data_IF_568760567952
#
_entry.id   IF_568760567952
#
_cell.length_a   1.000
_cell.length_b   1.000
_cell.length_c   1.000
_cell.angle_alpha   90.00
_cell.angle_beta   90.00
_cell.angle_gamma   90.00
#
_symmetry.space_group_name_H-M   'P 1'
#
loop_
_entity.id
_entity.type
_entity.pdbx_description
1 polymer ?
#
# COMPACT_ATOMS: atom_id res chain seq x y z
N UNK A 1 36.54 -1.90 27.27
CA UNK A 1 36.62 -1.75 26.19
C UNK A 1 35.52 -2.82 24.98
N UNK A 2 34.29 -1.81 24.26
CA UNK A 2 32.86 -2.02 24.31
C UNK A 2 33.58 -2.79 23.31
N UNK A 3 33.16 -3.63 22.51
CA UNK A 3 33.10 -4.37 21.44
C UNK A 3 31.51 -4.34 21.25
N UNK A 4 31.88 -3.38 19.48
CA UNK A 4 30.45 -3.20 19.12
C UNK A 4 29.90 -4.57 18.18
N UNK A 5 28.75 -4.81 18.59
CA UNK A 5 28.25 -6.02 17.61
C UNK A 5 26.97 -4.90 16.70
N UNK A 6 27.62 -5.36 15.52
CA UNK A 6 26.78 -4.91 14.02
C UNK A 6 25.91 -5.90 14.14
N UNK A 7 24.02 -5.30 13.91
CA UNK A 7 23.78 -6.20 13.51
C UNK A 7 23.77 -6.00 12.17
N UNK A 8 24.45 -7.28 11.62
CA UNK A 8 24.57 -7.66 10.12
C UNK A 8 22.82 -8.20 9.80
N UNK A 9 22.29 -7.51 9.10
CA UNK A 9 20.70 -7.86 8.42
C UNK A 9 21.57 -9.22 7.48
N UNK A 10 21.24 -9.99 7.61
CA UNK A 10 21.53 -11.27 6.70
C UNK A 10 20.70 -12.09 7.46
N UNK A 11 19.89 -13.05 6.62
CA UNK A 11 19.14 -13.93 6.61
C UNK A 11 17.45 -13.72 7.05
N UNK A 12 16.62 -13.36 6.06
CA UNK A 12 15.63 -13.83 5.69
C UNK A 12 15.42 -14.07 4.14
N UNK A 13 15.75 -15.07 4.11
CA UNK A 13 15.52 -15.98 3.07
C UNK A 13 15.02 -16.92 3.17
N UNK A 14 13.40 -16.96 2.93
CA UNK A 14 12.63 -17.94 2.62
C UNK A 14 11.72 -18.54 1.31
N UNK A 15 12.19 -19.64 1.53
CA UNK A 15 12.27 -20.86 0.28
C UNK A 15 11.16 -20.57 -0.53
N UNK A 16 11.09 -20.09 -1.59
CA UNK A 16 9.66 -20.29 -2.63
C UNK A 16 10.46 -20.74 -3.88
N UNK A 17 10.82 -22.18 -3.96
CA UNK A 17 10.74 -22.49 -5.20
C UNK A 17 9.91 -23.59 -6.08
N UNK A 18 9.20 -22.76 -6.76
CA UNK A 18 8.25 -23.35 -8.08
C UNK A 18 7.78 -22.89 -8.98
N UNK A 19 8.44 -23.20 -10.38
CA UNK A 19 8.35 -23.17 -11.04
C UNK A 19 7.15 -22.65 -11.70
N UNK A 20 7.08 -21.06 -12.12
CA UNK A 20 5.98 -20.53 -13.37
C UNK A 20 6.50 -21.07 -14.79
N UNK A 21 5.23 -21.77 -15.68
CA UNK A 21 5.53 -21.71 -16.80
C UNK A 21 5.54 -20.74 -17.35
N UNK A 22 6.34 -20.35 -18.41
CA UNK A 22 6.37 -19.30 -19.55
C UNK A 22 4.60 -18.91 -20.45
N UNK A 23 4.15 -18.18 -19.56
CA UNK A 23 2.73 -17.35 -20.58
C UNK A 23 3.83 -16.62 -21.46
N UNK A 24 2.98 -16.12 -22.91
CA UNK A 24 3.66 -15.14 -23.63
C UNK A 24 3.73 -14.02 -23.30
N UNK A 25 4.93 -13.18 -23.78
CA UNK A 25 5.36 -11.97 -23.47
C UNK A 25 3.83 -10.95 -22.98
N UNK A 26 2.78 -11.17 -23.57
CA UNK A 26 1.98 -10.19 -23.88
C UNK A 26 0.82 -10.76 -22.32
N UNK A 27 0.85 -11.71 -22.15
CA UNK A 27 0.65 -11.77 -20.98
C UNK A 27 1.00 -11.90 -19.36
N UNK A 28 2.52 -12.16 -19.69
CA UNK A 28 3.24 -11.48 -18.76
C UNK A 28 3.36 -10.09 -18.44
N UNK A 29 2.80 -9.13 -19.13
CA UNK A 29 3.14 -8.03 -19.65
C UNK A 29 1.30 -7.38 -18.96
N UNK A 30 0.36 -8.18 -19.60
CA UNK A 30 -0.99 -7.75 -18.65
C UNK A 30 -0.51 -8.24 -17.17
N UNK A 31 -0.56 -9.28 -16.97
CA UNK A 31 -0.32 -9.43 -15.45
C UNK A 31 0.57 -8.51 -14.48
N UNK A 32 1.66 -7.58 -14.85
CA UNK A 32 2.33 -7.11 -14.81
C UNK A 32 2.01 -5.74 -14.06
N UNK A 33 1.08 -5.44 -14.83
CA UNK A 33 0.54 -4.05 -15.04
C UNK A 33 -0.81 -3.98 -13.82
N UNK A 34 -1.70 -5.61 -13.76
CA UNK A 34 -2.42 -5.71 -12.96
C UNK A 34 -2.17 -5.95 -11.99
N UNK A 35 -1.08 -6.56 -11.99
CA UNK A 35 -0.75 -7.50 -10.54
C UNK A 35 0.28 -5.98 -9.87
N UNK A 36 0.56 -5.15 -10.66
CA UNK A 36 0.96 -3.64 -9.70
C UNK A 36 0.14 -2.68 -9.40
N UNK A 37 -1.04 -2.64 -10.26
CA UNK A 37 -2.59 -1.86 -9.82
C UNK A 37 -2.83 -2.43 -8.47
N UNK A 38 -3.60 -3.81 -8.46
CA UNK A 38 -4.15 -4.37 -7.44
C UNK A 38 -2.85 -4.47 -6.36
N UNK A 39 -1.68 -5.25 -6.28
CA UNK A 39 -1.02 -4.60 -5.10
C UNK A 39 -0.34 -2.97 -4.18
N UNK A 40 -0.63 -2.15 -5.28
CA UNK A 40 -0.97 -0.81 -4.60
C UNK A 40 -1.86 -0.52 -4.18
N UNK A 41 -3.14 -0.47 -4.69
CA UNK A 41 -4.34 -0.43 -4.12
C UNK A 41 -4.47 -0.96 -2.91
N UNK A 42 -4.59 -2.43 -2.88
CA UNK A 42 -3.96 -3.31 -1.19
C UNK A 42 -3.19 -2.88 -0.33
N UNK A 43 -1.65 -2.13 -0.53
CA UNK A 43 -0.69 -1.80 0.08
C UNK A 43 -1.13 -0.48 1.15
N UNK A 44 -0.78 -0.01 2.17
CA UNK A 44 -1.15 1.12 2.67
C UNK A 44 -0.36 2.60 2.00
N UNK A 45 0.82 2.30 1.99
CA UNK A 45 1.87 3.19 1.36
C UNK A 45 1.63 3.46 -0.11
N UNK A 46 1.16 2.62 -1.08
CA UNK A 46 1.15 2.92 -2.05
C UNK A 46 -0.33 3.08 -3.15
N UNK A 47 -1.51 3.14 -2.00
CA UNK A 47 -3.13 2.85 -2.48
C UNK A 47 -3.24 4.08 -2.83
N UNK A 48 -2.64 5.32 -2.85
CA UNK A 48 -3.68 6.45 -3.06
C UNK A 48 -2.06 7.56 -3.56
N UNK A 49 -1.84 7.70 -4.91
CA UNK A 49 -0.58 8.83 -5.39
C UNK A 49 -1.08 8.75 -6.94
N UNK A 50 0.56 9.65 -7.51
CA UNK A 50 0.42 9.01 -8.93
C UNK A 50 2.01 8.31 -8.92
N UNK A 51 2.48 7.68 -10.15
CA UNK A 51 3.39 6.78 -10.19
C UNK A 51 3.84 6.41 -11.16
N UNK A 52 5.12 6.67 -11.62
CA UNK A 52 5.73 6.19 -12.90
C UNK A 52 6.85 4.64 -12.32
N UNK A 53 6.26 3.98 -13.36
CA UNK A 53 6.43 2.99 -13.31
C UNK A 53 7.85 2.57 -14.08
N UNK A 54 9.23 1.77 -13.68
CA UNK A 54 10.12 1.53 -14.85
C UNK A 54 9.38 0.46 -15.56
N UNK A 55 9.44 0.75 -17.18
CA UNK A 55 8.88 -0.01 -17.96
C UNK A 55 9.74 -0.88 -18.99
N UNK A 56 10.82 -1.16 -18.66
CA UNK A 56 12.25 -1.78 -18.77
C UNK A 56 11.74 -2.04 -20.26
N UNK A 57 12.06 -1.89 -20.99
CA UNK A 57 12.31 -2.93 -22.35
C UNK A 57 10.76 -3.02 -23.50
N UNK A 58 9.65 -2.61 -22.69
CA UNK A 58 8.82 -2.78 -23.56
C UNK A 58 8.28 -1.30 -24.32
N UNK A 59 8.82 -0.10 -23.93
CA UNK A 59 8.13 1.08 -24.61
C UNK A 59 8.44 2.10 -23.31
N UNK A 60 7.36 3.15 -23.11
CA UNK A 60 7.79 4.46 -22.72
C UNK A 60 7.34 3.38 -21.08
N UNK A 61 7.58 4.07 -20.20
CA UNK A 61 7.31 4.05 -18.58
C UNK A 61 5.93 4.01 -18.47
N UNK A 62 4.88 2.93 -17.87
CA UNK A 62 3.78 2.95 -16.97
C UNK A 62 3.64 3.84 -15.89
N UNK A 63 2.77 4.96 -16.53
CA UNK A 63 1.93 6.08 -15.80
C UNK A 63 0.92 5.23 -14.55
N UNK A 64 0.78 5.43 -13.48
CA UNK A 64 0.04 5.37 -12.32
C UNK A 64 -0.98 5.95 -11.99
N UNK A 65 -2.51 6.03 -11.80
CA UNK A 65 -2.86 7.19 -10.83
C UNK A 65 -3.34 5.86 -9.88
N UNK A 66 -3.83 6.22 -8.62
CA UNK A 66 -4.66 5.41 -7.84
C UNK A 66 -5.09 6.37 -7.15
N UNK A 67 -6.68 6.56 -6.49
CA UNK A 67 -7.25 6.93 -5.55
C UNK A 67 -8.16 6.33 -4.98
N UNK A 68 -8.31 6.60 -3.97
CA UNK A 68 -9.13 5.92 -2.62
C UNK A 68 -9.78 6.56 -1.38
N UNK A 69 -10.97 5.62 -0.83
CA UNK A 69 -11.12 5.78 0.30
C UNK A 69 -11.34 5.03 0.85
N UNK A 70 -10.41 4.34 1.94
CA UNK A 70 -10.68 3.60 3.33
C UNK A 70 -10.64 4.08 4.11
N UNK A 71 -11.66 3.18 5.42
CA UNK A 71 -12.08 3.03 6.48
C UNK A 71 -11.91 2.09 7.46
N UNK A 72 -11.05 2.62 8.54
CA UNK A 72 -10.75 1.68 9.72
C UNK A 72 -11.40 1.79 10.69
N UNK A 73 -12.48 1.07 11.41
CA UNK A 73 -13.50 1.23 12.62
C UNK A 73 -12.30 0.00 13.61
N UNK A 74 -11.77 0.44 15.04
CA UNK A 74 -11.19 0.02 16.09
C UNK A 74 -12.34 -0.08 17.29
N UNK A 75 -12.92 -1.47 17.52
CA UNK A 75 -13.54 -1.72 18.81
C UNK A 75 -12.58 -1.84 19.78
N UNK A 76 -12.83 -0.85 21.26
CA UNK A 76 -11.97 -1.16 22.28
C UNK A 76 -11.49 0.36 22.52
N UNK A 77 -11.35 0.80 23.44
CA UNK A 77 -10.45 2.01 24.00
C UNK A 77 -9.13 1.43 23.81
N UNK A 78 -8.15 2.73 23.64
CA UNK A 78 -6.97 3.22 23.54
C UNK A 78 -5.90 2.17 24.27
N UNK A 79 -6.51 1.90 25.49
CA UNK A 79 -6.23 1.16 26.72
C UNK A 79 -5.83 -0.28 26.71
N UNK A 80 -6.82 -0.88 26.18
CA UNK A 80 -7.25 -2.12 25.74
C UNK A 80 -6.07 -3.12 25.29
N UNK A 81 -5.90 -4.29 25.78
CA UNK A 81 -5.07 -4.97 25.21
C UNK A 81 -5.19 -5.43 24.15
N UNK A 82 -6.53 -5.86 23.94
CA UNK A 82 -7.27 -6.68 22.54
C UNK A 82 -8.49 -5.87 21.98
N UNK A 83 -8.07 -5.43 20.62
CA UNK A 83 -8.74 -4.49 19.94
C UNK A 83 -9.67 -4.95 18.79
N UNK A 84 -10.13 -5.90 18.34
CA UNK A 84 -10.77 -6.09 17.41
C UNK A 84 -10.55 -4.79 16.20
N UNK A 85 -10.50 -4.88 14.87
CA UNK A 85 -10.61 -4.11 13.84
C UNK A 85 -11.53 -4.81 12.93
N UNK A 86 -12.29 -3.50 11.68
CA UNK A 86 -13.15 -3.88 10.86
C UNK A 86 -12.45 -2.64 9.91
N UNK A 87 -11.64 -2.79 8.06
CA UNK A 87 -10.66 -2.16 7.97
C UNK A 87 -12.38 -2.63 6.16
N UNK A 88 -12.56 -1.43 5.43
CA UNK A 88 -12.74 -1.40 4.16
C UNK A 88 -12.91 0.23 3.47
N UNK A 89 -13.16 -0.55 1.81
CA UNK A 89 -12.97 0.82 1.42
C UNK A 89 -13.02 0.46 -0.13
N UNK A 90 -12.71 1.46 -0.89
CA UNK A 90 -13.64 1.45 -2.49
C UNK A 90 -12.50 2.39 -2.96
N UNK A 91 -11.73 2.37 -4.41
CA UNK A 91 -11.27 3.28 -4.77
C UNK A 91 -11.04 2.87 -6.65
N UNK A 92 -10.15 3.78 -6.72
CA UNK A 92 -9.72 3.89 -8.49
C UNK A 92 -8.32 3.68 -8.82
N UNK A 93 -8.10 2.90 -9.54
CA UNK A 93 -6.66 2.62 -10.43
C UNK A 93 -7.03 3.04 -12.27
N UNK A 94 -5.59 3.89 -12.12
CA UNK A 94 -5.68 4.05 -13.32
C UNK A 94 -4.31 3.67 -14.38
N UNK A 95 -4.28 3.20 -15.03
CA UNK A 95 -2.74 2.93 -15.83
C UNK A 95 -2.41 3.63 -17.37
N UNK A 96 -2.06 4.10 -17.71
CA UNK A 96 -1.60 4.23 -18.96
C UNK A 96 -0.20 3.94 -19.68
N UNK A 97 -0.10 3.26 -20.67
CA UNK A 97 1.37 3.07 -21.23
C UNK A 97 1.68 3.49 -22.51
N UNK A 98 1.83 4.81 -23.03
CA UNK A 98 2.19 5.07 -24.03
C UNK A 98 3.30 4.09 -24.80
N UNK A 99 2.90 3.71 -26.01
CA UNK A 99 3.82 3.36 -27.38
C UNK A 99 4.61 1.87 -26.61
N UNK A 100 4.02 0.86 -25.85
CA UNK A 100 3.92 0.09 -25.40
C UNK A 100 4.57 -1.08 -26.49
N UNK A 101 5.36 -1.48 -26.66
CA UNK A 101 6.26 -2.11 -27.55
C UNK A 101 6.34 -3.86 -27.18
N UNK A 102 5.17 -4.49 -27.08
CA UNK A 102 5.37 -6.03 -26.34
C UNK A 102 4.97 -6.67 -27.62
N UNK A 103 6.09 -8.04 -27.84
CA UNK A 103 5.82 -9.17 -28.99
C UNK A 103 6.06 -8.49 -29.58
N UNK A 104 6.87 -7.26 -30.21
CA UNK A 104 7.06 -6.44 -31.63
C UNK A 104 5.70 -5.96 -32.16
N UNK A 105 4.91 -5.98 -31.45
CA UNK A 105 3.65 -4.89 -31.56
C UNK A 105 3.69 -3.57 -30.93
N UNK A 106 3.36 -1.71 -31.52
CA UNK A 106 3.73 -0.75 -30.28
C UNK A 106 2.17 -0.95 -30.63
N UNK A 107 1.66 -0.42 -29.18
CA UNK A 107 0.34 0.29 -29.70
C UNK A 107 0.47 1.21 -28.05
N UNK A 108 -0.61 1.90 -27.80
CA UNK A 108 -1.17 2.27 -26.41
C UNK A 108 -2.02 1.29 -25.52
N UNK A 109 -1.58 1.36 -24.35
CA UNK A 109 -2.66 1.11 -23.14
C UNK A 109 -2.88 1.63 -22.27
N UNK A 110 -4.38 1.67 -22.28
CA UNK A 110 -5.22 1.87 -21.00
C UNK A 110 -6.12 1.14 -20.18
N UNK A 111 -5.98 1.22 -18.89
CA UNK A 111 -6.20 0.42 -18.27
C UNK A 111 -6.81 1.14 -16.66
N UNK A 112 -8.42 1.19 -17.34
CA UNK A 112 -9.45 1.74 -15.93
C UNK A 112 -9.86 1.14 -15.21
N UNK A 113 -9.42 0.82 -13.99
CA UNK A 113 -9.72 0.06 -12.72
C UNK A 113 -10.77 0.37 -11.62
N UNK A 114 -11.81 0.24 -10.99
CA UNK A 114 -12.33 0.12 -9.71
C UNK A 114 -11.93 -0.92 -8.66
N UNK A 115 -11.98 -0.52 -8.22
CA UNK A 115 -12.02 -2.12 -6.50
C UNK A 115 -12.59 -1.41 -5.54
N UNK A 116 -13.00 -2.62 -4.58
CA UNK A 116 -13.57 -2.66 -3.34
C UNK A 116 -12.29 -3.53 -2.07
N UNK A 117 -12.28 -3.06 -1.44
CA UNK A 117 -11.55 -4.08 0.02
C UNK A 117 -12.58 -3.95 1.10
N UNK A 118 -12.43 -5.10 1.96
CA UNK A 118 -12.46 -5.14 2.94
C UNK A 118 -11.86 -6.54 4.11
N UNK A 119 -11.69 -5.90 5.23
CA UNK A 119 -10.89 -7.12 6.07
C UNK A 119 -10.95 -6.78 7.28
N UNK A 120 -9.90 -7.05 7.86
CA UNK A 120 -9.79 -7.24 9.79
C UNK A 120 -9.05 -7.91 10.59
N UNK A 121 -9.14 -7.64 11.64
CA UNK A 121 -8.05 -8.36 12.53
C UNK A 121 -8.22 -8.41 14.06
N UNK A 122 -6.94 -8.40 14.61
CA UNK A 122 -6.89 -8.07 16.25
C UNK A 122 -5.63 -6.64 16.34
N UNK A 123 -5.71 -6.34 16.72
CA UNK A 123 -4.60 -4.89 17.63
C UNK A 123 -4.64 -5.79 18.98
N UNK A 124 -3.48 -6.25 19.34
CA UNK A 124 -2.70 -6.69 20.81
C UNK A 124 -1.54 -5.71 21.11
N UNK A 125 -2.03 -4.97 22.28
CA UNK A 125 -1.21 -4.00 22.83
C UNK A 125 -0.78 -4.77 24.28
N UNK A 126 0.36 -5.55 24.07
CA UNK A 126 0.57 -6.02 25.49
C UNK A 126 1.42 -4.96 26.50
N UNK A 127 1.83 -4.07 26.06
CA UNK A 127 2.05 -2.52 26.73
C UNK A 127 1.98 -1.58 25.98
N UNK A 128 2.00 -0.38 26.73
CA UNK A 128 1.94 0.74 26.04
C UNK A 128 2.88 1.47 24.86
N UNK A 129 3.87 0.53 25.03
CA UNK A 129 4.35 0.85 23.61
C UNK A 129 5.14 0.04 22.99
N UNK A 130 4.36 -1.10 22.81
CA UNK A 130 4.60 -2.22 21.51
C UNK A 130 2.97 -2.72 21.22
N UNK A 131 2.62 -2.61 20.07
CA UNK A 131 1.89 -2.95 19.01
C UNK A 131 1.63 -3.86 18.12
N UNK A 132 1.12 -5.44 18.69
CA UNK A 132 0.97 -6.14 17.36
C UNK A 132 -0.30 -6.50 16.91
N UNK A 133 -0.18 -6.53 15.73
CA UNK A 133 -1.65 -7.31 14.98
C UNK A 133 -1.76 -7.75 14.47
N UNK A 134 -2.74 -8.94 14.02
CA UNK A 134 -2.57 -9.98 12.98
C UNK A 134 -4.23 -9.55 12.47
N UNK A 135 -4.04 -9.40 10.86
CA UNK A 135 -5.65 -9.46 10.20
C UNK A 135 -5.26 -10.10 8.55
N UNK A 136 -6.48 -9.90 8.09
CA UNK A 136 -6.94 -10.36 6.90
C UNK A 136 -7.42 -9.18 6.14
N UNK A 137 -6.73 -9.05 4.89
CA UNK A 137 -7.68 -8.10 3.34
C UNK A 137 -7.65 -8.75 2.36
N UNK A 138 -8.86 -8.93 1.96
CA UNK A 138 -9.62 -9.31 0.61
C UNK A 138 -9.98 -7.44 -0.01
N UNK A 139 -9.71 -7.99 -1.46
CA UNK A 139 -9.81 -6.68 -2.28
C UNK A 139 -10.21 -6.82 -3.89
N UNK A 140 -11.15 -6.78 -4.38
CA UNK A 140 -11.70 -6.90 -5.64
C UNK A 140 -11.48 -5.75 -6.29
N UNK A 141 -10.84 -5.97 -7.99
CA UNK A 141 -10.67 -5.07 -8.73
C UNK A 141 -11.23 -5.68 -10.43
N UNK A 142 -12.29 -4.51 -10.40
CA UNK A 142 -12.46 -4.84 -12.06
C UNK A 142 -11.79 -3.84 -12.68
N UNK A 143 -11.38 -4.18 -13.92
CA UNK A 143 -10.59 -3.36 -14.96
C UNK A 143 -11.12 -3.33 -16.24
N UNK A 144 -11.78 -2.88 -16.84
CA UNK A 144 -11.96 -1.92 -18.61
C UNK A 144 -10.65 -1.76 -18.65
N UNK A 145 -9.82 -2.12 -19.91
CA UNK A 145 -8.68 -1.91 -20.47
C UNK A 145 -9.07 -1.30 -22.47
N UNK A 146 -8.02 -0.92 -22.59
CA UNK A 146 -8.04 -0.55 -24.00
C UNK A 146 -6.57 -0.76 -24.51
N UNK A 147 -6.47 -1.37 -25.78
CA UNK A 147 -5.01 -1.54 -26.36
C UNK A 147 -5.51 -1.21 -28.27
N UNK A 148 -4.58 -0.41 -28.55
CA UNK A 148 -4.92 0.13 -29.89
C UNK A 148 -3.99 -0.21 -31.29
N UNK A 149 -3.14 -1.04 -30.32
CA UNK A 149 -2.00 -2.07 -31.07
C UNK A 149 -2.87 -2.66 -32.25
N UNK A 150 -1.71 -3.16 -33.29
CA UNK A 150 -2.12 -4.19 -33.67
C UNK A 150 -2.00 -5.75 -33.59
N UNK A 151 -1.35 -6.15 -32.47
CA UNK A 151 -1.45 -7.55 -31.38
C UNK A 151 -2.77 -8.17 -30.94
N UNK A 152 -2.93 -9.14 -31.55
CA UNK A 152 -3.88 -9.61 -31.24
C UNK A 152 -4.10 -10.13 -30.09
N UNK A 153 -2.53 -10.94 -29.55
CA UNK A 153 -2.70 -11.44 -27.76
C UNK A 153 -3.02 -9.82 -26.83
N UNK A 154 -2.47 -8.62 -27.15
CA UNK A 154 -2.61 -7.61 -26.75
C UNK A 154 -3.62 -7.64 -26.63
N UNK A 155 -4.69 -7.21 -27.75
CA UNK A 155 -5.91 -7.35 -27.86
C UNK A 155 -7.05 -8.20 -26.42
N UNK A 156 -6.56 -9.29 -26.73
CA UNK A 156 -7.36 -10.37 -26.00
C UNK A 156 -7.10 -10.23 -24.70
N UNK A 157 -5.83 -9.09 -23.83
CA UNK A 157 -5.73 -9.31 -22.71
C UNK A 157 -6.28 -7.79 -22.13
N UNK A 158 -5.65 -6.60 -23.08
CA UNK A 158 -6.34 -5.24 -22.88
C UNK A 158 -7.66 -4.69 -23.14
N UNK A 159 -8.47 -5.71 -24.08
CA UNK A 159 -9.51 -4.95 -24.86
C UNK A 159 -10.95 -5.41 -24.08
N UNK A 160 -10.48 -6.14 -22.85
CA UNK A 160 -12.04 -6.84 -22.29
C UNK A 160 -11.85 -7.10 -20.72
N UNK A 161 -12.70 -6.87 -19.92
CA UNK A 161 -12.86 -6.57 -19.20
C UNK A 161 -12.40 -7.71 -18.37
N UNK A 162 -11.81 -7.54 -17.10
CA UNK A 162 -11.12 -8.36 -16.13
C UNK A 162 -11.22 -8.38 -14.57
N UNK A 163 -11.72 -9.36 -13.91
CA UNK A 163 -12.05 -9.35 -12.91
C UNK A 163 -10.50 -9.94 -12.37
N UNK A 164 -9.98 -9.19 -11.31
CA UNK A 164 -8.47 -10.16 -10.65
C UNK A 164 -8.79 -9.44 -8.87
N UNK A 165 -8.34 -10.54 -7.99
CA UNK A 165 -9.08 -9.96 -7.02
C UNK A 165 -7.38 -10.94 -6.21
N UNK A 166 -6.88 -10.08 -4.74
CA UNK A 166 -6.26 -10.42 -4.03
C UNK A 166 -6.76 -10.59 -2.42
N UNK A 167 -6.14 -11.49 -1.70
CA UNK A 167 -6.07 -11.92 -0.30
C UNK A 167 -4.76 -11.80 0.26
N UNK A 168 -4.91 -10.87 1.46
CA UNK A 168 -3.58 -10.76 1.85
C UNK A 168 -3.61 -11.06 3.79
N UNK A 169 -2.84 -11.68 4.22
CA UNK A 169 -2.78 -12.26 5.40
C UNK A 169 -1.70 -11.18 6.11
N UNK A 170 -1.69 -10.49 6.93
CA UNK A 170 -0.52 -9.73 7.18
C UNK A 170 -0.72 -9.71 8.75
N UNK A 171 1.14 -9.55 9.47
CA UNK A 171 1.09 -8.82 10.91
C UNK A 171 2.07 -8.26 10.57
N UNK A 172 1.75 -7.15 12.08
CA UNK A 172 2.43 -5.96 11.97
C UNK A 172 3.07 -6.01 13.98
N UNK A 173 4.01 -5.65 13.75
CA UNK A 173 4.36 -5.41 14.58
C UNK A 173 5.32 -4.02 14.95
N UNK A 174 4.79 -2.78 15.66
CA UNK A 174 4.91 -1.77 16.30
C UNK A 174 5.86 -0.99 17.43
N UNK A 175 6.68 -0.34 17.78
CA UNK A 175 7.60 -0.17 18.75
C UNK A 175 7.66 0.97 18.52
N UNK A 176 7.36 2.32 19.86
CA UNK A 176 7.16 3.55 20.04
C UNK A 176 7.95 3.92 21.44
N UNK A 177 8.45 5.20 21.49
CA UNK A 177 8.95 6.10 22.74
C UNK A 177 8.74 7.00 23.07
N UNK A 178 8.82 7.61 23.86
CA UNK A 178 8.69 9.18 24.10
C UNK A 178 10.09 9.56 24.92
N UNK A 179 10.45 10.69 23.73
CA UNK A 179 11.68 11.71 23.91
C UNK A 179 11.63 13.17 24.06
N UNK A 180 11.64 14.09 25.25
CA UNK A 180 11.79 15.07 25.11
C UNK A 180 10.14 15.81 24.50
N UNK A 181 8.99 14.85 24.75
CA UNK A 181 7.81 15.10 24.36
C UNK A 181 7.75 14.84 22.87
N UNK A 182 8.93 14.51 22.00
CA UNK A 182 8.77 13.26 20.54
C UNK A 182 8.37 12.56 20.38
N UNK A 183 7.45 11.57 20.33
CA UNK A 183 6.88 10.48 19.80
C UNK A 183 7.74 9.48 18.68
N UNK A 184 8.98 8.96 18.76
CA UNK A 184 9.29 8.33 17.19
C UNK A 184 8.66 6.58 17.70
N UNK A 185 8.86 6.46 16.48
CA UNK A 185 8.41 5.32 16.38
C UNK A 185 8.86 4.10 15.50
N UNK A 186 8.68 2.86 14.96
CA UNK A 186 8.94 1.88 14.64
C UNK A 186 8.40 0.60 14.48
N UNK A 187 7.98 0.53 12.58
CA UNK A 187 7.07 -0.34 12.30
C UNK A 187 7.28 -1.64 11.40
N UNK A 188 7.11 -2.57 10.96
CA UNK A 188 7.42 -3.82 10.87
C UNK A 188 5.95 -4.32 10.62
N UNK A 189 5.72 -4.50 8.92
CA UNK A 189 4.09 -5.50 8.61
C UNK A 189 4.91 -6.40 7.53
N UNK A 190 4.44 -7.44 7.74
CA UNK A 190 5.02 -8.43 7.15
C UNK A 190 2.80 -9.66 6.30
N UNK A 191 3.29 -9.30 5.15
CA UNK A 191 2.20 -9.91 4.09
C UNK A 191 2.87 -11.40 3.64
N UNK A 192 1.81 -11.87 3.32
CA UNK A 192 1.46 -12.93 2.64
C UNK A 192 0.16 -12.64 1.66
N UNK A 193 0.89 -12.22 0.23
CA UNK A 193 -0.43 -11.91 -0.69
C UNK A 193 -0.93 -13.61 -1.69
N UNK A 194 -2.20 -13.48 -1.95
CA UNK A 194 -2.56 -13.69 -3.33
C UNK A 194 -2.86 -13.51 -3.98
N UNK A 195 -2.85 -13.51 -5.33
CA UNK A 195 -3.39 -12.71 -6.38
C UNK A 195 -3.84 -13.54 -7.07
N UNK A 196 -5.05 -13.65 -7.26
CA UNK A 196 -5.96 -14.34 -8.68
C UNK A 196 -6.39 -13.52 -10.26
N UNK A 197 -5.80 -13.66 -11.29
CA UNK A 197 -5.85 -13.02 -12.40
C UNK A 197 -6.94 -14.22 -12.86
N UNK A 198 -7.73 -12.95 -13.79
CA UNK A 198 -8.72 -13.23 -14.83
C UNK A 198 -7.93 -13.88 -15.93
N UNK A 199 -8.82 -14.18 -17.12
CA UNK A 199 -7.95 -15.02 -18.23
C UNK A 199 -7.35 -16.04 -18.55
N UNK A 200 -7.69 -17.28 -17.25
CA UNK A 200 -6.70 -18.41 -16.80
C UNK A 200 -5.74 -18.22 -16.88
N UNK A 201 -5.31 -16.84 -16.08
CA UNK A 201 -3.57 -17.01 -16.01
C UNK A 201 -3.33 -17.39 -14.35
N UNK A 202 -2.25 -17.80 -14.38
CA UNK A 202 -1.59 -18.34 -13.26
C UNK A 202 -1.69 -17.39 -12.23
N UNK A 203 -2.28 -17.83 -11.01
CA UNK A 203 -2.32 -17.08 -10.09
C UNK A 203 -0.96 -16.72 -9.02
N UNK A 204 -0.61 -15.90 -8.63
CA UNK A 204 0.73 -15.51 -7.49
C UNK A 204 0.88 -15.14 -6.57
N UNK A 205 1.52 -15.61 -5.71
CA UNK A 205 1.59 -15.98 -4.25
C UNK A 205 3.05 -15.54 -3.52
N UNK A 206 3.12 -14.62 -2.62
CA UNK A 206 4.55 -14.40 -2.31
C UNK A 206 4.53 -13.57 -1.22
N UNK A 207 5.51 -13.41 -0.49
CA UNK A 207 5.27 -12.03 0.70
C UNK A 207 6.08 -10.96 0.40
N UNK A 208 5.66 -9.94 1.20
CA UNK A 208 5.87 -8.55 1.44
C UNK A 208 6.09 -8.13 1.86
N UNK A 209 7.24 -7.28 2.55
CA UNK A 209 7.44 -6.35 3.92
C UNK A 209 7.40 -4.75 4.16
N UNK A 210 6.69 -4.48 4.60
CA UNK A 210 6.52 -3.31 5.02
C UNK A 210 7.61 -2.48 5.93
N UNK A 211 8.44 -1.59 6.27
CA UNK A 211 9.31 -1.19 7.07
C UNK A 211 8.62 0.44 7.18
N UNK A 212 8.40 1.07 8.60
CA UNK A 212 8.21 2.53 8.86
C UNK A 212 9.19 3.00 10.07
N UNK A 213 10.07 3.85 9.66
CA UNK A 213 10.32 4.63 10.90
C UNK A 213 10.26 6.22 10.73
N UNK A 214 9.47 6.44 12.08
CA UNK A 214 9.14 8.29 12.30
C UNK A 214 9.31 8.69 13.56
N UNK A 215 8.58 10.35 13.38
CA UNK A 215 8.59 10.78 14.90
C UNK A 215 7.25 11.51 14.36
N UNK A 216 6.29 11.49 15.89
CA UNK A 216 5.33 12.16 16.08
C UNK A 216 6.09 13.47 16.72
N UNK A 217 5.94 14.65 16.75
CA UNK A 217 6.02 16.00 17.23
C UNK A 217 5.65 16.18 18.19
N UNK A 218 5.64 17.69 19.38
CA UNK A 218 4.94 18.08 19.92
C UNK A 218 3.91 18.69 19.66
N UNK A 219 2.42 19.25 20.15
CA UNK A 219 1.82 20.12 19.35
C UNK A 219 2.77 21.44 18.98
N UNK A 220 2.83 21.98 17.90
CA UNK A 220 3.57 22.68 17.10
C UNK A 220 2.21 24.14 16.93
N UNK A 221 1.84 23.96 17.01
CA UNK A 221 0.57 25.14 17.14
C UNK A 221 -0.37 24.43 17.10
N UNK A 222 -1.75 25.33 17.77
CA UNK A 222 -3.38 25.54 17.65
C UNK A 222 -3.93 25.72 16.21
N UNK A 223 -4.83 25.50 16.07
CA UNK A 223 -5.75 26.09 14.80
C UNK A 223 -7.26 25.55 15.81
N UNK A 224 -8.17 26.73 15.33
CA UNK A 224 -9.72 26.62 16.27
C UNK A 224 -9.14 26.11 17.68
N UNK A 225 -8.23 25.99 18.87
CA UNK A 225 -7.98 26.30 19.55
C UNK A 225 -7.61 24.54 20.16
N UNK A 226 -7.16 23.77 18.55
CA UNK A 226 -7.16 22.35 18.64
C UNK A 226 -5.45 21.96 18.57
N UNK A 227 -5.08 21.24 18.96
CA UNK A 227 -3.67 20.99 18.50
C UNK A 227 -3.51 20.28 17.13
N UNK A 228 -2.08 20.82 16.93
CA UNK A 228 -1.95 20.84 15.45
C UNK A 228 -0.39 19.95 15.96
N UNK A 229 -0.20 18.48 15.67
CA UNK A 229 1.36 18.02 15.48
C UNK A 229 1.59 17.37 13.70
N UNK A 230 2.87 17.23 13.87
CA UNK A 230 3.19 16.54 12.65
C UNK A 230 4.29 15.50 12.71
N UNK A 231 3.74 14.51 11.97
CA UNK A 231 4.80 13.52 11.78
C UNK A 231 5.28 13.25 10.60
N UNK A 232 6.58 12.99 10.71
CA UNK A 232 7.88 12.79 9.58
C UNK A 232 7.95 11.27 10.05
N UNK A 233 8.52 10.52 8.43
CA UNK A 233 8.19 9.75 8.61
C UNK A 233 8.99 9.36 7.06
N UNK A 234 9.67 7.86 7.25
CA UNK A 234 10.36 7.07 5.64
C UNK A 234 9.85 5.53 6.13
N UNK A 235 9.62 4.99 4.64
CA UNK A 235 9.23 4.06 4.29
C UNK A 235 9.61 2.88 3.41
N UNK A 236 9.68 1.33 3.40
CA UNK A 236 10.25 0.63 2.62
C UNK A 236 9.09 -0.05 1.99
N UNK A 237 8.95 -0.61 1.13
CA UNK A 237 7.56 -1.92 0.59
C UNK A 237 8.60 -2.71 -0.05
N UNK A 238 9.05 -3.87 0.15
CA UNK A 238 10.23 -4.40 0.06
C UNK A 238 9.60 -5.81 -1.08
N UNK A 239 9.41 -6.57 -2.07
CA UNK A 239 8.80 -7.82 -2.51
C UNK A 239 9.69 -9.00 -2.87
N UNK A 240 9.11 -10.15 -2.65
CA UNK A 240 9.76 -11.49 -2.87
C UNK A 240 9.75 -11.56 -4.63
N UNK A 241 10.67 -12.79 -4.68
CA UNK A 241 10.91 -12.84 -6.58
C UNK A 241 9.66 -13.35 -6.74
N UNK A 242 8.90 -14.07 -6.13
CA UNK A 242 7.59 -14.58 -6.75
C UNK A 242 6.81 -13.29 -7.06
N UNK A 243 6.54 -12.41 -6.39
CA UNK A 243 5.60 -10.98 -6.47
C UNK A 243 6.29 -10.32 -7.07
N UNK A 244 7.85 -10.05 -7.65
CA UNK A 244 8.28 -9.17 -7.95
C UNK A 244 8.61 -9.47 -9.64
N UNK A 245 8.63 -10.27 -9.89
CA UNK A 245 8.11 -11.32 -11.40
C UNK A 245 7.00 -10.88 -11.84
N UNK A 246 6.13 -10.81 -11.12
CA UNK A 246 4.50 -10.41 -11.38
C UNK A 246 3.46 -8.72 -11.43
N UNK A 247 5.21 -8.11 -10.89
CA UNK A 247 4.89 -6.69 -10.52
C UNK A 247 5.81 -5.95 -10.77
N UNK A 248 5.66 -4.45 -11.43
CA UNK A 248 6.58 -3.60 -12.09
C UNK A 248 8.08 -3.29 -11.30
N UNK A 249 7.40 -3.92 -9.91
CA UNK A 249 8.95 -2.81 -9.08
C UNK A 249 9.53 -3.80 -7.89
N UNK A 250 10.83 -4.35 -7.23
CA UNK A 250 10.84 -4.87 -6.45
C UNK A 250 10.75 -4.45 -4.90
N UNK A 251 11.12 -2.95 -5.03
CA UNK A 251 11.07 -2.42 -4.05
C UNK A 251 10.21 -0.77 -4.04
N UNK A 252 10.10 -0.16 -3.30
CA UNK A 252 9.47 1.33 -3.06
C UNK A 252 9.78 1.17 -1.78
N UNK A 253 10.70 2.56 -2.00
CA UNK A 253 11.29 3.67 -0.67
C UNK A 253 10.41 4.84 -0.71
N UNK A 254 9.99 5.61 0.22
CA UNK A 254 9.14 6.83 0.22
C UNK A 254 9.94 7.33 1.93
N UNK A 255 9.54 8.66 1.71
CA UNK A 255 9.52 9.45 3.15
C UNK A 255 8.37 10.55 2.73
N UNK A 256 7.77 11.14 3.62
CA UNK A 256 6.35 11.85 4.36
C UNK A 256 6.38 12.72 5.24
N UNK A 257 5.88 13.42 5.32
CA UNK A 257 5.08 14.38 6.52
C UNK A 257 3.71 14.13 6.31
N UNK A 258 2.90 14.07 7.77
CA UNK A 258 1.51 14.36 7.89
C UNK A 258 1.40 15.38 8.70
N UNK A 259 0.58 16.33 8.35
CA UNK A 259 -0.24 17.07 9.51
C UNK A 259 -1.36 16.90 9.98
N UNK A 260 -1.03 16.67 11.23
CA UNK A 260 -2.34 16.27 12.58
C UNK A 260 -3.12 16.85 13.01
N UNK A 261 -4.76 16.97 13.16
CA UNK A 261 -5.36 18.00 13.73
C UNK A 261 -6.47 17.41 14.61
N UNK A 262 -6.80 17.18 16.00
CA UNK A 262 -7.84 16.38 16.76
C UNK A 262 -8.87 17.54 16.55
N UNK A 263 -9.59 16.97 15.72
CA UNK A 263 -11.03 17.93 15.55
C UNK A 263 -12.49 17.05 16.26
N UNK A 264 -11.72 16.03 16.98
CA UNK A 264 -12.98 15.48 17.69
C UNK A 264 -14.05 16.31 18.68
N UNK A 265 -13.54 18.08 18.95
CA UNK A 265 -14.48 18.67 19.87
C UNK A 265 -15.40 19.14 18.71
N UNK A 266 -15.15 19.81 17.59
CA UNK A 266 -16.06 20.57 17.05
C UNK A 266 -16.96 19.88 15.63
N UNK A 267 -17.11 18.53 16.12
CA UNK A 267 -18.14 17.97 14.70
C UNK A 267 -19.10 17.61 15.68
N UNK A 268 -20.08 18.77 16.02
CA UNK A 268 -21.23 18.28 17.24
C UNK A 268 -22.29 17.22 16.08
N UNK A 269 -22.37 17.48 15.01
CA UNK A 269 -23.72 17.01 14.62
C UNK A 269 -23.42 15.26 14.87
N UNK A 270 -22.38 14.79 15.95
CA UNK A 270 -22.28 13.27 15.85
C UNK A 270 -22.34 13.31 17.46
N UNK A 271 -22.86 14.18 18.42
CA UNK A 271 -23.24 13.88 19.36
C UNK A 271 -22.12 12.78 20.84
N UNK A 272 -21.01 13.15 21.62
CA UNK A 272 -19.80 12.55 22.16
C UNK A 272 -19.53 11.33 21.37
N UNK A 273 -19.81 10.61 20.28
CA UNK A 273 -19.10 9.48 19.84
C UNK A 273 -17.82 9.97 19.12
N UNK A 274 -17.44 11.06 18.96
CA UNK A 274 -15.94 11.38 18.27
C UNK A 274 -15.05 12.25 18.95
N UNK A 275 -14.90 12.23 20.04
CA UNK A 275 -13.90 13.12 20.80
C UNK A 275 -12.28 13.05 20.64
N UNK A 276 -11.90 11.84 20.13
CA UNK A 276 -10.64 11.51 19.66
C UNK A 276 -10.96 10.85 18.05
N UNK A 277 -11.61 12.14 17.27
CA UNK A 277 -11.26 12.41 16.14
C UNK A 277 -9.62 13.51 15.49
N UNK A 278 -9.03 12.68 14.66
CA UNK A 278 -8.29 13.15 14.28
C UNK A 278 -8.28 13.16 12.52
N UNK A 279 -7.98 14.51 12.24
CA UNK A 279 -7.73 15.10 10.81
C UNK A 279 -6.23 14.89 10.20
N UNK A 280 -5.70 13.86 8.93
CA UNK A 280 -4.53 13.81 8.87
C UNK A 280 -4.57 14.79 7.41
N UNK A 281 -3.31 15.43 6.98
CA UNK A 281 -3.35 15.43 5.74
C UNK A 281 -1.45 15.09 5.46
N UNK A 282 -1.60 14.08 4.87
CA UNK A 282 -0.36 13.25 4.42
C UNK A 282 0.08 14.13 2.74
N UNK A 283 1.65 13.90 2.67
CA UNK A 283 2.17 14.35 1.64
C UNK A 283 3.13 13.31 1.61
N UNK A 284 3.22 12.51 0.76
CA UNK A 284 4.75 11.92 0.62
C UNK A 284 5.05 11.56 -0.67
N UNK A 285 6.03 11.53 -1.05
CA UNK A 285 6.99 11.28 -2.47
C UNK A 285 8.09 9.61 -2.20
N UNK A 286 8.19 9.31 -3.26
CA UNK A 286 9.17 8.35 -3.52
C UNK A 286 11.06 8.57 -3.86
N UNK A 287 11.64 8.01 -2.70
CA UNK A 287 13.28 8.72 -2.05
C UNK A 287 14.03 7.53 -2.57
N UNK A 288 15.11 7.76 -3.03
CA UNK A 288 16.32 6.86 -3.40
C UNK A 288 16.05 6.27 -4.85
N UNK A 289 16.84 5.17 -5.07
CA UNK A 289 16.90 4.20 -5.97
C UNK A 289 15.42 3.17 -6.04
N UNK A 290 14.57 3.46 -6.60
CA UNK A 290 13.28 3.07 -7.02
C UNK A 290 13.22 2.74 -8.45
N UNK A 291 12.47 1.66 -7.96
CA UNK A 291 11.51 0.92 -9.18
C UNK A 291 10.40 2.06 -10.01
N UNK A 292 10.17 1.93 -8.65
CA UNK A 292 8.85 3.23 -8.51
C UNK A 292 8.69 4.46 -8.24
N UNK A 293 8.54 5.67 -8.95
CA UNK A 293 9.04 6.95 -8.59
C UNK A 293 7.59 7.75 -9.09
N UNK A 294 7.04 8.41 -7.89
CA UNK A 294 6.13 9.09 -7.23
C UNK A 294 5.77 9.85 -6.44
N UNK A 295 4.47 10.42 -6.09
CA UNK A 295 4.28 11.37 -4.97
C UNK A 295 2.92 10.72 -5.19
N UNK A 296 2.39 11.28 -3.68
CA UNK A 296 1.12 10.59 -2.68
C UNK A 296 0.48 11.93 -1.65
N UNK A 297 -0.44 12.37 -1.65
CA UNK A 297 -1.41 13.13 -1.07
C UNK A 297 -2.45 12.30 -1.01
N UNK A 298 -2.93 12.34 0.62
CA UNK A 298 -3.99 11.81 0.66
C UNK A 298 -4.62 12.52 2.37
N UNK A 299 -5.82 12.76 2.68
CA UNK A 299 -6.58 12.95 3.16
C UNK A 299 -7.47 11.97 4.41
N UNK A 300 -6.66 11.72 5.62
CA UNK A 300 -7.15 10.55 6.55
C UNK A 300 -8.05 11.08 7.21
N UNK A 301 -8.97 10.67 7.51
CA UNK A 301 -9.84 10.66 8.78
C UNK A 301 -10.09 9.69 9.90
N UNK A 302 -9.22 10.00 11.17
CA UNK A 302 -9.05 8.93 12.32
C UNK A 302 -10.05 8.73 12.99
N UNK A 303 -11.73 7.86 13.50
CA UNK A 303 -12.23 8.16 14.31
C UNK A 303 -12.01 6.88 15.56
N UNK A 304 -11.38 7.48 16.72
CA UNK A 304 -11.66 6.31 18.04
C UNK A 304 -12.91 6.81 18.33
N UNK A 305 -14.00 5.58 18.53
CA UNK A 305 -15.04 5.86 19.28
C UNK A 305 -14.86 5.37 21.24
N UNK A 306 -15.27 5.88 21.42
CA UNK A 306 -15.77 5.18 23.06
C UNK A 306 -16.55 4.08 23.25
#
# INVERSE_FOLDING_TARGET
MIKSHYFSMAAITILGLSSAAYAGAESNHYKQLIGTSIFSANNLYLQTGWYDMDGSDTGNDPEMTNSNFVGTYIFGENSDTWRPFVTGGFGFADIQQDQSTVAGSTGNIDLDSYYYQFGGGINYNPTSNIGLALGATCLWMNTDGDYNGASDGMRYYFNQKSDTSTYDLFATVGYHTEINGYKPYVGLTLHYLSINYDFDLSDTNGWSTDLEAGVYTPTLTTWLDLPVRARLFATATLLDDDLSTDILFDNAYSGGARLLWKVGPMIHIFNDAFKETELGLNLQGTVGDNDLSGWKTSLAFYIAKF
#
